data_IF_027050112501
#
_entry.id   IF_027050112501
#
_cell.length_a   1.000
_cell.length_b   1.000
_cell.length_c   1.000
_cell.angle_alpha   90.00
_cell.angle_beta   90.00
_cell.angle_gamma   90.00
#
_symmetry.space_group_name_H-M   'P 1'
#
loop_
_entity.id
_entity.type
_entity.pdbx_description
1 polymer ?
#
# COMPACT_ATOMS: atom_id res chain seq x y z
N UNK A 1 11.56 3.72 -19.97
CA UNK A 1 12.58 3.13 -19.35
C UNK A 1 12.82 3.39 -17.85
N UNK A 2 12.79 2.71 -17.03
CA UNK A 2 12.87 2.21 -15.76
C UNK A 2 14.22 2.20 -15.21
N UNK A 3 13.78 3.40 -13.81
CA UNK A 3 14.97 3.48 -12.94
C UNK A 3 14.58 2.85 -11.88
N UNK A 4 15.18 1.56 -11.25
CA UNK A 4 14.94 1.55 -9.51
C UNK A 4 16.16 2.08 -8.58
N UNK A 5 15.53 2.81 -7.98
CA UNK A 5 16.37 3.63 -6.67
C UNK A 5 16.33 2.65 -5.36
N UNK A 6 17.55 2.81 -4.46
CA UNK A 6 17.10 2.29 -3.81
C UNK A 6 16.25 2.52 -2.58
N UNK A 7 15.64 1.30 -1.89
CA UNK A 7 14.54 1.45 -1.15
C UNK A 7 14.47 2.39 0.07
N UNK A 8 13.52 3.69 0.22
CA UNK A 8 13.90 4.82 0.97
C UNK A 8 12.76 5.17 1.37
N UNK A 9 12.80 5.69 3.07
CA UNK A 9 11.27 6.07 3.03
C UNK A 9 11.74 7.77 3.07
N UNK A 10 10.68 8.03 1.79
CA UNK A 10 10.42 9.34 1.38
C UNK A 10 11.52 9.90 0.63
N UNK A 11 12.27 9.74 -0.58
CA UNK A 11 13.71 10.55 -0.75
C UNK A 11 13.43 11.54 -1.37
N UNK A 12 14.48 12.64 -1.01
CA UNK A 12 14.60 14.23 -1.25
C UNK A 12 14.40 14.07 -3.04
N UNK A 13 14.04 15.36 -3.50
CA UNK A 13 14.07 15.37 -5.37
C UNK A 13 15.13 15.28 -5.55
N UNK A 14 16.11 15.57 -5.12
CA UNK A 14 17.58 16.18 -5.32
C UNK A 14 18.18 15.00 -5.61
N UNK A 15 17.97 14.06 -4.49
CA UNK A 15 18.75 12.52 -5.02
C UNK A 15 17.70 12.03 -5.88
N UNK A 16 16.48 12.18 -6.02
CA UNK A 16 16.13 10.85 -7.62
C UNK A 16 16.92 11.83 -8.31
N UNK A 17 16.75 13.26 -8.93
CA UNK A 17 17.38 13.44 -10.16
C UNK A 17 18.58 13.38 -10.00
N UNK A 18 19.47 13.28 -9.14
CA UNK A 18 21.22 12.45 -9.31
C UNK A 18 20.85 10.96 -9.95
N UNK A 19 19.56 10.38 -10.00
CA UNK A 19 19.76 8.83 -10.43
C UNK A 19 18.81 9.14 -11.74
N UNK A 20 18.22 9.86 -12.05
CA UNK A 20 17.50 10.11 -13.26
C UNK A 20 18.75 10.04 -14.28
N UNK A 21 18.21 9.55 -15.68
CA UNK A 21 18.99 9.62 -16.88
C UNK A 21 18.41 10.17 -17.54
N UNK A 22 17.31 11.09 -17.63
CA UNK A 22 16.70 11.95 -18.65
C UNK A 22 16.48 13.45 -17.32
N UNK A 23 16.50 14.61 -18.09
CA UNK A 23 16.01 15.44 -17.35
C UNK A 23 14.70 15.76 -16.78
N UNK A 24 13.58 15.16 -17.78
CA UNK A 24 12.14 14.79 -17.70
C UNK A 24 12.25 13.14 -17.56
N UNK A 25 10.89 13.01 -16.36
CA UNK A 25 11.12 11.80 -15.83
C UNK A 25 9.37 11.64 -14.87
N UNK A 26 8.68 10.49 -14.68
CA UNK A 26 7.88 10.59 -13.67
C UNK A 26 7.94 9.86 -12.41
N UNK A 27 7.68 10.15 -11.54
CA UNK A 27 8.04 9.58 -10.52
C UNK A 27 6.46 8.63 -10.27
N UNK A 28 7.04 7.14 -9.79
CA UNK A 28 5.78 6.46 -10.10
C UNK A 28 5.82 5.74 -8.12
N UNK A 29 4.24 5.68 -7.48
CA UNK A 29 4.24 5.63 -6.43
C UNK A 29 5.10 5.49 -5.15
N UNK A 30 5.54 6.60 -5.43
CA UNK A 30 6.25 6.72 -4.37
C UNK A 30 6.23 8.36 -3.97
N UNK A 31 5.81 9.27 -2.70
CA UNK A 31 6.01 10.26 -2.38
C UNK A 31 7.12 11.04 -2.48
N UNK A 32 7.88 12.55 -3.14
CA UNK A 32 9.05 12.56 -2.24
C UNK A 32 8.67 13.42 -1.43
N UNK A 33 9.73 13.16 -0.32
CA UNK A 33 9.50 14.57 0.83
C UNK A 33 8.98 15.82 0.74
N UNK A 34 8.88 16.27 1.32
CA UNK A 34 7.63 17.32 1.17
C UNK A 34 7.55 18.29 -0.28
N UNK A 35 7.53 17.65 -0.84
CA UNK A 35 7.23 18.08 -2.16
C UNK A 35 6.00 18.48 -2.58
N UNK A 36 4.66 18.51 -1.75
CA UNK A 36 3.07 18.82 -1.67
C UNK A 36 3.52 20.34 -1.41
N UNK A 37 4.44 20.50 -0.64
CA UNK A 37 4.69 22.31 -0.11
C UNK A 37 5.29 23.28 -1.15
N UNK A 38 5.62 22.67 -2.40
CA UNK A 38 6.16 23.16 -3.68
C UNK A 38 5.70 22.84 -5.09
N UNK A 39 5.53 21.86 -5.37
CA UNK A 39 4.50 21.23 -6.45
C UNK A 39 3.18 21.79 -6.94
N UNK A 40 2.74 21.83 -7.94
CA UNK A 40 1.49 22.41 -8.45
C UNK A 40 0.39 20.69 -8.16
N UNK A 41 -0.72 20.78 -7.64
CA UNK A 41 -1.41 19.62 -7.54
C UNK A 41 -2.45 18.93 -9.15
N UNK A 42 -2.03 18.26 -9.33
CA UNK A 42 -2.60 17.68 -10.79
C UNK A 42 -3.85 16.27 -10.60
N UNK A 43 -4.70 16.25 -11.65
CA UNK A 43 -5.31 15.09 -11.56
C UNK A 43 -4.60 13.40 -10.87
N UNK A 44 -3.18 13.25 -11.38
CA UNK A 44 -2.45 12.17 -10.90
C UNK A 44 -1.68 12.38 -10.13
N UNK A 45 -1.68 13.58 -9.37
CA UNK A 45 -0.40 13.46 -8.38
C UNK A 45 -0.37 14.67 -8.34
N UNK A 46 1.06 15.14 -8.75
CA UNK A 46 1.63 16.41 -8.49
C UNK A 46 2.98 16.82 -9.66
N UNK A 47 3.00 17.93 -9.82
CA UNK A 47 4.06 18.77 -11.14
C UNK A 47 4.83 19.77 -10.63
N UNK A 48 6.11 19.46 -10.93
CA UNK A 48 7.04 20.14 -10.60
C UNK A 48 8.53 20.11 -11.70
N UNK A 49 8.55 21.28 -11.81
CA UNK A 49 9.97 21.62 -12.86
C UNK A 49 10.16 20.08 -13.90
N UNK A 50 8.91 20.06 -14.20
CA UNK A 50 9.14 19.33 -14.96
C UNK A 50 9.13 17.69 -15.01
N UNK A 51 8.88 17.44 -13.82
CA UNK A 51 8.69 16.10 -13.47
C UNK A 51 7.47 16.27 -12.99
N UNK A 52 6.93 14.47 -13.09
CA UNK A 52 5.29 14.26 -12.98
C UNK A 52 5.56 13.48 -11.51
N UNK A 53 4.36 13.24 -10.55
CA UNK A 53 4.67 12.30 -10.00
C UNK A 53 3.33 11.75 -9.66
N UNK A 54 3.10 10.18 -10.29
CA UNK A 54 1.79 9.55 -10.38
C UNK A 54 1.72 8.84 -9.04
N UNK A 55 0.88 9.21 -8.39
CA UNK A 55 1.47 8.64 -6.69
C UNK A 55 -0.39 8.71 -6.04
N UNK A 56 -0.51 8.07 -5.13
CA UNK A 56 -1.44 8.44 -4.48
C UNK A 56 -1.10 8.56 -2.51
N UNK A 57 0.40 8.12 -2.41
CA UNK A 57 0.88 8.49 -0.99
C UNK A 57 1.06 10.07 -0.31
N UNK A 58 0.99 11.12 -1.16
CA UNK A 58 0.95 12.26 -0.71
C UNK A 58 -0.37 12.82 0.44
N UNK A 59 0.27 13.24 1.24
CA UNK A 59 -0.39 13.58 2.81
C UNK A 59 -2.03 14.53 2.11
N UNK A 60 -2.35 14.45 1.12
CA UNK A 60 -3.32 15.08 0.44
C UNK A 60 -5.09 14.43 0.81
N UNK A 61 -5.89 15.43 1.08
CA UNK A 61 -7.58 14.83 0.81
C UNK A 61 -7.50 13.99 -0.60
N UNK A 62 -6.88 14.42 -1.21
CA UNK A 62 -7.50 13.67 -2.78
C UNK A 62 -7.34 12.56 -2.79
N UNK A 63 -6.46 12.04 -2.16
CA UNK A 63 -5.80 10.09 -2.11
C UNK A 63 -6.64 9.49 -0.39
N UNK A 64 -7.37 10.46 0.12
CA UNK A 64 -7.86 10.16 1.53
C UNK A 64 -9.13 8.91 1.10
N UNK A 65 -8.82 8.19 -0.15
CA UNK A 65 -9.82 7.37 -0.76
C UNK A 65 -9.71 6.16 -1.58
N UNK A 66 -10.07 4.74 -1.92
CA UNK A 66 -9.84 3.96 -1.74
C UNK A 66 -8.87 4.01 -3.41
N UNK A 67 -7.90 4.48 -3.19
CA UNK A 67 -7.03 5.57 -4.71
C UNK A 67 -5.76 4.60 -4.84
N UNK A 68 -5.43 4.13 -5.92
CA UNK A 68 -4.19 3.80 -6.22
C UNK A 68 -3.11 3.96 -7.38
N UNK A 69 -2.06 3.94 -7.14
CA UNK A 69 -0.94 5.02 -8.24
C UNK A 69 -1.29 4.38 -9.73
N UNK A 70 -1.95 2.45 -9.47
CA UNK A 70 -2.04 2.22 -10.96
C UNK A 70 -3.71 3.26 -11.46
N UNK A 71 -4.70 3.07 -11.10
CA UNK A 71 -5.18 4.58 -11.87
C UNK A 71 -5.12 5.65 -12.13
N UNK A 72 -4.43 6.43 -10.86
CA UNK A 72 -3.51 7.14 -11.15
C UNK A 72 -2.93 7.51 -12.82
N UNK A 73 -2.03 6.60 -12.80
CA UNK A 73 -1.72 6.28 -14.11
C UNK A 73 -2.12 6.77 -15.46
N UNK A 74 -3.58 5.53 -15.50
CA UNK A 74 -4.42 5.66 -16.69
C UNK A 74 -4.94 6.67 -16.65
N UNK A 75 -4.66 7.91 -15.08
CA UNK A 75 -5.62 9.38 -15.95
C UNK A 75 -4.16 9.98 -16.34
N UNK A 76 -3.17 10.33 -15.90
CA UNK A 76 -1.90 10.68 -16.34
C UNK A 76 -1.51 10.91 -17.81
N UNK A 77 -1.95 9.28 -18.73
CA UNK A 77 -1.91 9.29 -20.14
C UNK A 77 -3.17 9.80 -20.92
N UNK A 78 -4.61 10.22 -20.25
CA UNK A 78 -5.00 11.34 -20.90
C UNK A 78 -4.79 12.20 -20.77
N UNK A 79 -3.61 13.25 -20.14
CA UNK A 79 -3.02 14.35 -20.47
C UNK A 79 -1.64 14.68 -21.05
N UNK A 80 -0.69 13.01 -20.85
CA UNK A 80 0.33 13.29 -21.55
C UNK A 80 0.53 12.06 -22.33
N UNK A 81 1.55 12.09 -23.07
CA UNK A 81 2.11 11.30 -24.04
C UNK A 81 2.57 10.32 -22.45
N UNK A 82 3.55 9.09 -23.35
CA UNK A 82 4.22 8.13 -22.46
C UNK A 82 5.30 8.64 -22.09
N UNK A 83 6.13 8.71 -20.99
CA UNK A 83 7.04 8.71 -20.09
C UNK A 83 8.15 8.55 -20.65
N UNK A 84 9.25 8.85 -20.73
CA UNK A 84 10.73 8.51 -21.46
C UNK A 84 11.07 7.78 -20.46
N UNK A 85 10.97 7.87 -19.26
CA UNK A 85 11.96 7.24 -18.23
C UNK A 85 10.88 7.58 -16.68
N UNK A 86 10.18 6.61 -16.29
CA UNK A 86 10.38 6.64 -14.85
C UNK A 86 10.75 5.54 -13.62
N UNK A 87 10.68 6.27 -12.61
CA UNK A 87 11.53 6.04 -11.06
C UNK A 87 10.63 5.75 -10.41
N UNK A 88 11.29 4.11 -9.98
CA UNK A 88 9.89 3.90 -8.82
C UNK A 88 11.38 3.12 -7.73
N UNK A 89 10.87 3.17 -6.33
CA UNK A 89 11.69 2.96 -5.42
C UNK A 89 11.56 1.81 -4.33
N UNK A 90 10.08 1.07 -4.96
CA UNK A 90 9.73 -0.48 -4.64
C UNK A 90 9.76 -1.27 -5.76
N UNK A 91 9.39 -2.16 -6.33
CA UNK A 91 8.40 -3.14 -6.98
C UNK A 91 7.54 -4.22 -6.42
N UNK A 92 6.44 -3.69 -5.46
CA UNK A 92 5.36 -3.84 -5.39
C UNK A 92 4.61 -3.88 -6.77
N UNK A 93 3.10 -4.32 -6.07
CA UNK A 93 2.26 -4.54 -7.61
C UNK A 93 1.66 -3.05 -8.17
N UNK A 94 1.89 -2.07 -7.25
CA UNK A 94 1.33 -0.55 -7.75
C UNK A 94 2.28 0.34 -8.35
N UNK A 95 3.47 -0.19 -7.81
CA UNK A 95 4.95 0.51 -8.09
C UNK A 95 5.35 -0.01 -10.11
N UNK A 96 4.51 -1.68 -10.07
CA UNK A 96 5.29 -2.08 -11.28
C UNK A 96 4.00 -1.82 -12.42
N UNK A 97 2.87 -1.52 -11.88
CA UNK A 97 1.55 -1.12 -13.04
C UNK A 97 1.68 -0.05 -13.52
N UNK A 98 1.68 1.26 -12.08
CA UNK A 98 1.83 2.97 -12.63
C UNK A 98 2.69 3.27 -13.66
N UNK A 99 3.82 2.39 -13.46
CA UNK A 99 5.46 2.51 -14.01
C UNK A 99 5.62 1.95 -15.34
N UNK A 100 5.07 1.08 -15.09
CA UNK A 100 4.58 0.13 -16.51
C UNK A 100 3.43 1.04 -17.64
N UNK A 101 2.77 1.26 -17.30
CA UNK A 101 1.75 2.10 -17.99
C UNK A 101 2.15 3.22 -18.13
N UNK A 102 2.85 4.56 -17.34
CA UNK A 102 3.21 5.47 -17.55
C UNK A 102 4.31 5.62 -18.99
N UNK A 103 5.29 4.60 -18.90
CA UNK A 103 6.08 4.24 -19.96
C UNK A 103 5.59 3.41 -21.58
N UNK A 104 4.57 3.21 -21.31
CA UNK A 104 3.85 2.31 -22.11
C UNK A 104 4.46 1.05 -22.59
N UNK A 105 4.77 0.35 -21.65
CA UNK A 105 5.04 -0.86 -21.41
C UNK A 105 4.11 -2.17 -21.08
N UNK A 106 3.21 -1.56 -20.55
CA UNK A 106 2.17 -1.71 -20.25
C UNK A 106 0.43 -1.07 -20.73
N UNK A 107 -0.45 -1.72 -21.26
CA UNK A 107 -1.78 -0.89 -22.05
C UNK A 107 -2.63 0.03 -20.46
N UNK A 108 -3.15 0.88 -21.01
CA UNK A 108 -3.98 1.51 -19.78
C UNK A 108 -5.44 0.84 -19.71
N UNK A 109 -5.14 0.13 -19.22
CA UNK A 109 -6.28 -0.79 -18.87
C UNK A 109 -6.78 -0.96 -17.48
N UNK A 110 -8.52 -0.70 -16.86
CA UNK A 110 -8.99 -1.17 -16.04
C UNK A 110 -8.60 -2.36 -15.19
N UNK A 111 -8.53 -3.69 -15.83
CA UNK A 111 -8.03 -4.74 -14.61
C UNK A 111 -7.07 -4.10 -13.74
N UNK A 112 -6.00 -3.53 -14.85
CA UNK A 112 -4.84 -3.24 -14.09
C UNK A 112 -4.79 -2.11 -12.83
N UNK A 113 -5.69 -1.06 -13.52
CA UNK A 113 -6.29 -0.37 -12.20
C UNK A 113 -6.86 -1.17 -10.66
N UNK A 114 -7.88 -1.86 -10.73
CA UNK A 114 -8.40 -3.08 -9.90
C UNK A 114 -7.50 -3.59 -9.24
N UNK A 115 -6.35 -4.11 -10.31
CA UNK A 115 -5.44 -4.98 -9.16
C UNK A 115 -4.20 -3.95 -8.47
N UNK A 116 -3.87 -2.86 -8.39
CA UNK A 116 -3.54 -2.01 -7.52
C UNK A 116 -4.55 -1.82 -6.67
N UNK A 117 -5.62 -1.70 -6.52
CA UNK A 117 -6.55 -1.17 -5.44
C UNK A 117 -7.08 -2.66 -4.66
N UNK A 118 -6.60 -4.06 -5.14
CA UNK A 118 -7.02 -4.83 -5.00
C UNK A 118 -5.58 -4.99 -3.76
N UNK A 119 -4.69 -4.78 -4.23
CA UNK A 119 -3.34 -5.08 -3.28
C UNK A 119 -3.03 -3.81 -2.32
N UNK A 120 -3.56 -2.80 -2.33
CA UNK A 120 -3.28 -1.98 -1.73
C UNK A 120 -4.34 -1.62 -0.51
N UNK A 121 -5.52 -1.48 -1.26
CA UNK A 121 -6.58 -1.36 -0.19
C UNK A 121 -8.01 -2.41 0.17
N UNK A 122 -8.44 -3.05 -0.94
CA UNK A 122 -9.42 -4.26 -0.05
C UNK A 122 -8.85 -5.48 -0.39
N UNK A 123 -7.72 -5.96 -0.64
CA UNK A 123 -7.64 -7.52 -0.03
C UNK A 123 -8.43 -8.83 -1.05
N UNK A 124 -8.94 -7.88 -1.54
CA UNK A 124 -9.76 -8.81 -2.58
C UNK A 124 -9.20 -9.59 -4.00
N UNK A 125 -9.94 -10.79 -3.68
CA UNK A 125 -9.19 -11.97 -4.80
C UNK A 125 -9.03 -11.43 -6.52
N UNK A 126 -7.53 -11.29 -6.64
CA UNK A 126 -7.23 -10.58 -7.92
C UNK A 126 -5.68 -11.51 -8.52
N UNK A 127 -6.33 -11.78 -9.72
CA UNK A 127 -5.17 -12.72 -9.80
C UNK A 127 -3.39 -12.03 -10.63
N UNK A 128 -3.92 -10.71 -10.96
CA UNK A 128 -2.55 -9.69 -10.61
C UNK A 128 -1.93 -9.63 -9.55
N UNK A 129 -3.15 -9.23 -8.49
CA UNK A 129 -2.47 -8.58 -6.99
C UNK A 129 -1.31 -9.93 -6.99
N UNK A 130 -2.46 -10.96 -6.89
CA UNK A 130 -1.82 -12.05 -5.96
C UNK A 130 -0.46 -13.11 -6.79
N UNK A 131 -0.27 -12.82 -8.32
CA UNK A 131 1.00 -13.14 -9.03
C UNK A 131 2.17 -11.79 -8.20
N UNK A 132 1.91 -10.98 -8.30
CA UNK A 132 3.12 -9.24 -8.06
C UNK A 132 3.03 -9.47 -6.62
N UNK A 133 2.13 -9.29 -6.01
CA UNK A 133 2.75 -8.57 -4.29
C UNK A 133 3.28 -9.63 -3.54
N UNK A 134 3.46 -10.91 -3.36
CA UNK A 134 3.96 -11.95 -3.35
C UNK A 134 5.57 -11.86 -3.54
N UNK A 135 5.58 -11.36 -4.96
CA UNK A 135 7.51 -10.85 -5.45
C UNK A 135 7.76 -9.51 -5.46
N UNK A 136 7.31 -8.52 -4.28
CA UNK A 136 7.68 -7.74 -4.12
C UNK A 136 9.32 -7.44 -3.38
N UNK A 137 9.80 -8.06 -2.69
CA UNK A 137 11.13 -8.49 -2.16
C UNK A 137 11.94 -8.94 -3.12
N UNK A 138 11.25 -9.59 -4.27
CA UNK A 138 12.50 -9.61 -5.76
C UNK A 138 13.50 -8.53 -6.40
N UNK A 139 12.64 -6.99 -6.23
CA UNK A 139 12.68 -5.94 -6.54
C UNK A 139 13.27 -6.34 -8.22
N UNK A 140 12.87 -6.87 -8.98
CA UNK A 140 12.66 -7.26 -10.03
C UNK A 140 11.62 -6.53 -11.07
N UNK A 141 11.26 -5.69 -11.32
CA UNK A 141 10.79 -5.29 -12.55
C UNK A 141 10.30 -5.68 -13.77
N UNK A 142 11.28 -6.33 -14.49
CA UNK A 142 11.16 -6.93 -15.55
C UNK A 142 10.44 -8.45 -15.79
N UNK A 143 10.62 -8.44 -14.29
CA UNK A 143 9.80 -10.21 -14.04
C UNK A 143 8.40 -9.45 -13.71
N UNK A 144 8.32 -8.50 -12.88
CA UNK A 144 6.65 -8.18 -12.88
C UNK A 144 5.84 -8.17 -14.39
N UNK A 145 6.92 -7.21 -15.32
CA UNK A 145 6.23 -6.28 -16.47
C UNK A 145 5.94 -8.26 -17.27
N UNK A 146 6.78 -9.22 -17.25
CA UNK A 146 6.90 -10.54 -18.17
C UNK A 146 5.44 -11.17 -17.89
N UNK A 147 5.15 -11.16 -16.60
CA UNK A 147 3.95 -11.85 -15.95
C UNK A 147 3.07 -11.24 -16.20
N UNK A 148 2.36 -9.92 -15.75
CA UNK A 148 1.70 -9.09 -16.47
C UNK A 148 1.18 -9.27 -17.62
N UNK A 149 2.40 -9.05 -18.21
CA UNK A 149 2.08 -9.35 -20.07
C UNK A 149 1.89 -10.85 -20.43
N UNK A 150 2.57 -11.93 -19.78
CA UNK A 150 2.02 -12.93 -19.95
C UNK A 150 0.46 -13.40 -19.62
N UNK A 151 0.17 -12.92 -18.59
CA UNK A 151 -1.37 -13.11 -17.97
C UNK A 151 -2.24 -12.30 -19.18
N UNK A 152 -2.14 -10.98 -19.53
CA UNK A 152 -2.61 -10.69 -20.26
C UNK A 152 -3.03 -11.17 -22.03
N UNK A 153 -1.87 -11.81 -22.63
CA UNK A 153 -1.67 -12.15 -23.45
C UNK A 153 -2.31 -13.63 -23.87
N UNK A 154 -2.77 -14.32 -22.59
CA UNK A 154 -3.66 -15.18 -21.98
C UNK A 154 -2.21 -16.38 -22.52
N UNK A 155 -0.81 -16.25 -22.11
CA UNK A 155 0.49 -16.97 -22.19
C UNK A 155 0.42 -17.85 -20.99
N UNK A 156 1.05 -19.14 -21.11
CA UNK A 156 1.48 -20.04 -20.06
C UNK A 156 2.42 -19.05 -18.78
N UNK A 157 1.84 -18.70 -17.49
CA UNK A 157 2.47 -18.03 -16.70
C UNK A 157 4.09 -18.70 -16.43
N UNK A 158 5.18 -18.05 -15.76
CA UNK A 158 6.47 -18.45 -14.72
C UNK A 158 5.70 -19.46 -13.61
N UNK A 159 6.31 -20.32 -13.60
CA UNK A 159 6.46 -20.88 -12.02
C UNK A 159 6.23 -20.36 -10.73
N UNK A 160 7.00 -19.36 -10.51
CA UNK A 160 7.21 -18.31 -9.68
C UNK A 160 6.11 -17.47 -9.54
N UNK A 161 5.13 -17.14 -10.65
CA UNK A 161 4.05 -16.53 -10.61
C UNK A 161 3.01 -17.42 -9.91
N UNK A 162 3.05 -18.51 -10.24
CA UNK A 162 1.94 -19.22 -10.00
C UNK A 162 2.65 -20.27 -8.52
N UNK A 163 3.50 -20.10 -8.07
CA UNK A 163 3.66 -20.28 -6.62
C UNK A 163 3.37 -19.16 -5.63
N UNK A 164 3.42 -17.83 -6.12
CA UNK A 164 3.00 -16.56 -5.54
C UNK A 164 1.63 -16.30 -5.68
N UNK A 165 1.07 -16.87 -6.03
CA UNK A 165 -0.62 -17.00 -6.27
C UNK A 165 -1.12 -18.02 -5.29
N UNK A 166 -0.60 -19.04 -5.25
CA UNK A 166 -0.85 -20.09 -4.10
C UNK A 166 -0.40 -19.83 -2.52
N UNK A 167 1.13 -19.21 -2.37
CA UNK A 167 1.15 -18.84 -1.47
C UNK A 167 -0.06 -17.46 -0.89
N UNK A 168 -0.27 -17.03 -1.57
CA UNK A 168 -1.63 -15.14 -1.54
C UNK A 168 -2.80 -15.96 -0.86
N UNK A 169 -3.00 -17.07 -1.45
CA UNK A 169 -3.92 -17.90 -1.47
C UNK A 169 -3.99 -18.14 -0.11
N UNK A 170 -2.94 -19.18 0.43
CA UNK A 170 -3.03 -19.84 2.01
C UNK A 170 -3.11 -18.42 2.82
N UNK A 171 -2.33 -16.90 2.52
CA UNK A 171 -2.24 -16.08 3.46
C UNK A 171 -4.35 -16.11 3.41
N UNK A 172 -4.64 -15.47 2.46
CA UNK A 172 -6.25 -15.22 2.74
C UNK A 172 -7.16 -16.43 3.36
N UNK A 173 -6.57 -17.65 2.97
CA UNK A 173 -7.03 -18.87 4.01
C UNK A 173 -6.45 -18.38 5.80
N UNK A 174 -5.85 -18.21 5.61
CA UNK A 174 -5.88 -17.74 7.33
C UNK A 174 -5.95 -16.46 7.57
N UNK A 175 -6.26 -15.77 6.66
CA UNK A 175 -7.15 -14.04 6.75
C UNK A 175 -8.48 -14.40 7.44
N UNK A 176 -9.34 -15.77 6.55
CA UNK A 176 -10.28 -15.61 6.84
C UNK A 176 -10.65 -16.20 8.65
N UNK A 177 -9.67 -17.48 8.70
CA UNK A 177 -9.62 -17.94 10.27
C UNK A 177 -9.41 -16.79 11.60
N UNK A 178 -8.82 -15.44 10.97
CA UNK A 178 -8.34 -14.27 12.11
C UNK A 178 -9.11 -13.71 11.85
N UNK A 179 -10.40 -13.29 11.03
CA UNK A 179 -11.15 -12.54 11.05
C UNK A 179 -12.31 -13.22 11.11
N UNK A 180 -12.64 -14.48 11.43
CA UNK A 180 -13.63 -15.36 11.72
C UNK A 180 -13.53 -15.34 13.31
N UNK A 181 -12.47 -14.76 14.00
CA UNK A 181 -11.72 -15.23 15.37
C UNK A 181 -12.35 -13.89 15.95
N UNK A 182 -12.36 -12.73 15.15
CA UNK A 182 -12.02 -11.29 15.58
C UNK A 182 -13.01 -10.75 16.43
N UNK A 183 -12.59 -10.59 17.82
CA UNK A 183 -13.14 -9.52 18.67
C UNK A 183 -13.70 -8.25 17.75
N UNK A 184 -15.29 -7.90 17.79
CA UNK A 184 -15.80 -6.76 17.27
C UNK A 184 -16.05 -6.07 18.07
N UNK A 185 -15.91 -4.74 18.35
CA UNK A 185 -16.67 -3.42 19.25
C UNK A 185 -16.80 -2.80 18.39
N UNK A 186 -18.16 -2.84 18.06
CA UNK A 186 -18.62 -1.37 17.31
C UNK A 186 -18.26 -1.30 15.97
N UNK A 187 -17.54 -0.32 15.79
CA UNK A 187 -16.99 0.00 14.16
C UNK A 187 -15.48 -0.98 14.17
N UNK A 188 -15.20 -0.96 15.64
CA UNK A 188 -13.62 -1.90 15.33
C UNK A 188 -13.68 -3.14 15.54
N UNK A 189 -12.76 -4.11 14.87
CA UNK A 189 -12.34 -5.55 14.54
C UNK A 189 -11.33 -5.22 14.86
N UNK A 190 -10.77 -6.17 16.05
CA UNK A 190 -9.40 -6.28 16.50
C UNK A 190 -9.10 -8.24 16.91
N UNK A 191 -8.07 -8.41 16.39
CA UNK A 191 -7.74 -9.60 16.09
C UNK A 191 -5.90 -9.83 16.97
N UNK A 192 -5.41 -10.38 18.01
CA UNK A 192 -4.56 -10.95 18.27
C UNK A 192 -3.83 -12.03 18.08
N UNK A 193 -2.83 -12.14 17.40
CA UNK A 193 -2.19 -13.35 16.61
C UNK A 193 -0.76 -13.35 17.24
N UNK A 194 -0.18 -14.34 16.72
CA UNK A 194 1.58 -14.85 16.81
C UNK A 194 1.54 -14.70 15.51
N UNK A 195 1.44 -14.99 14.40
CA UNK A 195 1.48 -15.02 13.07
C UNK A 195 1.25 -13.63 12.39
N UNK A 196 2.81 -13.77 11.49
CA UNK A 196 2.45 -12.26 10.39
C UNK A 196 1.84 -12.83 9.01
N UNK A 197 0.22 -11.72 8.90
CA UNK A 197 -0.41 -11.34 7.68
C UNK A 197 -0.30 -10.13 7.39
N UNK A 198 -0.74 -10.22 6.22
CA UNK A 198 -0.64 -8.52 5.93
C UNK A 198 -2.01 -8.34 6.03
N UNK A 199 -2.27 -7.00 6.63
CA UNK A 199 -3.40 -6.71 7.19
C UNK A 199 -4.42 -6.27 5.90
N UNK A 200 -4.33 -5.96 5.14
CA UNK A 200 -5.01 -5.82 3.92
C UNK A 200 -5.94 -6.95 3.33
N UNK A 201 -5.50 -8.23 3.73
CA UNK A 201 -6.25 -9.24 3.32
C UNK A 201 -7.13 -9.66 4.40
N UNK A 202 -7.68 -9.29 5.60
CA UNK A 202 -8.80 -8.77 6.50
C UNK A 202 -9.86 -8.40 5.99
N UNK A 203 -9.33 -7.18 5.05
CA UNK A 203 -10.50 -6.41 5.00
C UNK A 203 -12.12 -6.74 4.22
N UNK A 204 -11.26 -8.05 3.43
CA UNK A 204 -12.87 -8.42 2.89
C UNK A 204 -13.74 -9.52 3.69
N UNK A 205 -13.10 -9.98 4.57
CA UNK A 205 -13.84 -10.62 5.79
C UNK A 205 -14.45 -9.76 6.80
N UNK A 206 -14.15 -8.26 6.82
CA UNK A 206 -14.47 -7.84 8.01
C UNK A 206 -15.72 -6.70 7.15
N UNK A 207 -16.13 -7.04 6.55
CA UNK A 207 -16.93 -5.74 6.02
C UNK A 207 -17.94 -4.52 6.25
N UNK A 208 -18.38 -5.38 7.88
CA UNK A 208 -18.87 -3.96 8.49
C UNK A 208 -17.25 -3.42 9.56
N UNK A 209 -16.90 -3.32 9.39
CA UNK A 209 -15.61 -2.62 10.31
C UNK A 209 -14.89 -1.24 9.27
N UNK A 210 -14.94 -0.35 10.44
CA UNK A 210 -14.51 1.29 9.81
C UNK A 210 -12.77 1.05 10.03
N UNK A 211 -12.78 0.03 11.38
CA UNK A 211 -11.23 -0.01 11.49
C UNK A 211 -10.57 -1.45 12.27
N UNK A 212 -9.37 -2.15 11.27
CA UNK A 212 -9.17 -3.48 11.82
C UNK A 212 -7.63 -2.92 12.82
N UNK A 213 -7.77 -3.63 13.70
CA UNK A 213 -6.33 -3.43 14.82
C UNK A 213 -5.89 -4.68 14.79
N UNK A 214 -4.73 -5.09 14.03
CA UNK A 214 -4.51 -6.34 14.26
C UNK A 214 -2.78 -6.06 15.07
N UNK A 215 -3.02 -7.11 16.06
CA UNK A 215 -1.61 -7.17 17.20
C UNK A 215 -1.02 -8.71 17.30
N UNK A 216 0.27 -8.32 17.64
CA UNK A 216 1.42 -9.24 17.25
C UNK A 216 2.83 -9.17 18.15
N UNK A 217 3.16 -10.18 18.84
CA UNK A 217 4.33 -10.18 19.67
C UNK A 217 5.23 -8.96 18.52
N UNK A 218 5.71 -8.58 19.12
CA UNK A 218 7.05 -7.30 18.57
C UNK A 218 8.27 -8.49 18.20
N UNK A 219 8.98 -8.44 17.12
CA UNK A 219 10.16 -9.42 16.30
C UNK A 219 10.58 -9.87 17.90
N UNK A 220 10.91 -11.52 18.18
CA UNK A 220 11.48 -11.94 19.35
C UNK A 220 11.50 -11.45 20.75
N UNK A 221 10.20 -10.67 20.87
CA UNK A 221 10.16 -10.33 22.37
C UNK A 221 8.68 -9.82 22.32
N UNK A 222 8.31 -10.96 23.13
CA UNK A 222 6.79 -11.55 23.96
C UNK A 222 6.32 -10.05 24.74
N UNK A 223 6.79 -9.57 25.14
CA UNK A 223 6.80 -8.38 26.34
C UNK A 223 6.12 -6.79 25.51
N UNK A 224 6.59 -7.28 24.36
CA UNK A 224 6.82 -5.89 23.27
C UNK A 224 5.70 -6.32 21.99
N UNK A 225 4.75 -5.31 21.68
CA UNK A 225 4.02 -5.55 20.65
C UNK A 225 3.55 -4.37 19.66
N UNK A 226 3.77 -5.12 18.06
CA UNK A 226 3.75 -4.74 17.32
C UNK A 226 1.83 -4.62 16.93
N UNK A 227 1.19 -3.27 16.27
CA UNK A 227 0.49 -2.97 16.24
C UNK A 227 -0.04 -2.26 14.75
N UNK A 228 -0.40 -2.83 13.83
CA UNK A 228 -1.20 -2.51 12.51
C UNK A 228 -2.43 -2.20 12.81
N UNK A 229 -2.67 -1.11 12.54
CA UNK A 229 -4.21 -0.32 11.96
C UNK A 229 -4.48 -0.14 10.37
N UNK A 230 -5.62 -0.91 10.32
CA UNK A 230 -6.20 -0.74 8.65
C UNK A 230 -7.35 -0.12 8.93
N UNK A 231 -7.74 1.35 7.76
CA UNK A 231 -9.08 1.48 7.41
C UNK A 231 -9.63 -0.25 6.58
N UNK A 232 -10.82 -0.18 7.57
CA UNK A 232 -12.07 -1.49 7.03
C UNK A 232 -13.04 -0.91 6.17
N UNK A 233 -14.28 -1.99 5.13
CA UNK A 233 -15.04 -1.62 4.56
C UNK A 233 -15.85 -0.22 4.85
N UNK A 234 -16.21 -0.18 5.89
CA UNK A 234 -17.00 1.05 5.89
C UNK A 234 -16.54 2.59 6.88
N UNK A 235 -15.09 2.85 6.57
CA UNK A 235 -14.50 3.92 7.06
C UNK A 235 -15.36 4.97 6.23
N UNK A 236 -15.55 5.62 6.80
CA UNK A 236 -15.93 6.83 6.05
C UNK A 236 -14.93 8.19 5.40
N UNK A 237 -15.84 8.29 4.03
CA UNK A 237 -14.86 8.84 2.80
C UNK A 237 -14.11 10.34 3.15
N UNK A 238 -14.44 10.70 4.42
CA UNK A 238 -13.25 11.58 5.41
C UNK A 238 -12.32 11.05 6.25
N UNK A 239 -12.63 9.67 6.63
CA UNK A 239 -12.31 8.77 7.63
C UNK A 239 -10.16 8.94 7.31
N UNK A 240 -9.43 9.27 8.27
CA UNK A 240 -8.24 8.86 7.96
C UNK A 240 -7.52 8.39 9.07
N UNK A 241 -6.89 7.33 9.24
CA UNK A 241 -5.67 6.79 10.64
C UNK A 241 -4.98 8.51 11.02
N UNK A 242 -4.72 9.18 9.93
CA UNK A 242 -4.05 10.24 10.15
C UNK A 242 -5.14 11.13 10.98
N UNK A 243 -5.85 11.31 10.83
CA UNK A 243 -7.25 12.28 11.49
C UNK A 243 -7.49 11.77 13.17
N UNK A 244 -7.07 10.20 13.23
CA UNK A 244 -7.53 9.84 14.65
C UNK A 244 -6.29 10.13 15.91
N UNK A 245 -5.61 11.03 15.50
CA UNK A 245 -5.07 11.65 16.53
C UNK A 245 -4.03 10.28 17.42
N UNK A 246 -3.93 9.03 16.21
CA UNK A 246 -3.55 7.73 17.10
C UNK A 246 -1.83 7.61 18.12
N UNK A 247 -1.13 8.83 17.33
CA UNK A 247 0.18 9.33 17.89
C UNK A 247 0.21 9.86 19.46
N UNK A 248 -1.02 10.40 19.81
CA UNK A 248 -1.32 10.92 21.39
C UNK A 248 -1.47 9.79 22.41
N UNK A 249 -1.28 8.67 21.86
CA UNK A 249 -1.95 7.60 23.20
C UNK A 249 -0.15 6.00 22.17
N UNK A 250 -0.24 5.95 20.92
CA UNK A 250 0.30 4.90 19.99
C UNK A 250 1.73 6.34 20.01
N UNK A 251 2.98 6.62 20.79
CA UNK A 251 3.76 7.58 19.93
C UNK A 251 5.05 7.03 19.15
N UNK A 252 5.16 5.53 18.86
CA UNK A 252 5.26 4.99 17.80
C UNK A 252 5.00 4.66 16.99
N UNK A 253 3.57 5.03 16.69
CA UNK A 253 2.75 4.46 15.50
C UNK A 253 3.13 5.51 14.20
N UNK A 254 3.68 4.64 13.05
CA UNK A 254 3.73 5.38 11.57
C UNK A 254 3.01 5.13 10.61
N UNK A 255 2.17 5.45 9.82
CA UNK A 255 1.17 4.95 8.46
C UNK A 255 1.05 6.11 7.68
N UNK A 256 0.51 5.90 6.32
CA UNK A 256 -0.58 6.52 5.77
C UNK A 256 -1.70 6.89 6.23
N UNK A 257 -2.46 7.14 5.25
CA UNK A 257 -4.14 7.60 5.84
C UNK A 257 -4.88 6.54 6.00
N UNK A 258 -4.62 5.13 5.16
CA UNK A 258 -5.60 3.83 5.10
C UNK A 258 -5.08 2.50 5.96
N UNK A 259 -3.59 2.57 6.23
CA UNK A 259 -2.62 1.89 6.97
C UNK A 259 -1.38 2.21 7.70
N UNK A 260 -1.13 2.07 8.68
CA UNK A 260 0.24 2.05 9.42
C UNK A 260 0.25 1.14 10.45
N UNK A 261 1.63 1.03 11.19
CA UNK A 261 2.01 0.50 12.41
C UNK A 261 2.89 0.80 13.05
N UNK A 262 3.28 0.40 14.66
CA UNK A 262 4.76 1.00 15.00
C UNK A 262 5.75 0.49 15.08
N UNK A 263 5.52 -0.76 14.15
CA UNK A 263 6.83 -1.40 14.11
C UNK A 263 8.46 -0.95 13.50
N UNK A 264 8.06 0.15 13.04
CA UNK A 264 9.45 1.15 12.48
C UNK A 264 9.65 1.92 13.61
N UNK A 265 8.64 1.89 14.57
CA UNK A 265 8.83 2.89 15.94
C UNK A 265 9.39 1.95 16.99
N UNK A 266 9.78 0.58 16.63
CA UNK A 266 10.13 -0.52 17.66
C UNK A 266 9.09 -1.08 18.57
N UNK A 267 7.50 -0.76 18.52
CA UNK A 267 6.70 -1.30 19.41
C UNK A 267 6.20 -0.56 20.29
N UNK A 268 5.27 -1.25 20.98
CA UNK A 268 4.72 -0.64 22.69
C UNK A 268 5.39 -1.83 23.26
N UNK A 269 5.75 -1.12 24.53
CA UNK A 269 5.82 -2.16 26.23
C UNK A 269 4.77 -2.59 26.37
N UNK A 270 3.55 -3.62 26.31
CA UNK A 270 2.69 -4.35 26.38
C UNK A 270 2.72 -5.40 25.86
N UNK A 271 2.30 -6.68 26.46
CA UNK A 271 1.49 -7.73 25.53
C UNK A 271 0.80 -7.54 24.77
N UNK A 272 0.85 -8.30 23.65
CA UNK A 272 -0.33 -8.46 22.34
C UNK A 272 -1.74 -8.19 23.10
N UNK A 273 -1.92 -8.67 24.11
CA UNK A 273 -3.43 -8.73 24.92
C UNK A 273 -3.52 -7.19 25.42
N UNK A 274 -3.07 -6.41 26.14
CA UNK A 274 -2.64 -5.38 26.50
C UNK A 274 -2.73 -4.33 25.73
N UNK A 275 -2.02 -4.70 24.89
CA UNK A 275 -1.85 -4.01 23.49
C UNK A 275 -3.35 -3.70 22.93
N UNK A 276 -3.89 -4.75 22.34
CA UNK A 276 -5.11 -4.34 21.40
C UNK A 276 -6.19 -3.95 22.63
N UNK A 277 -6.33 -3.81 24.43
CA UNK A 277 -6.92 -3.55 24.96
C UNK A 277 -6.83 -1.81 24.65
N UNK A 278 -5.34 -1.70 24.73
CA UNK A 278 -5.42 -0.43 25.20
C UNK A 278 -5.17 0.41 23.68
N UNK A 279 -5.48 -0.27 23.19
CA UNK A 279 -5.59 1.19 21.46
C UNK A 279 -6.79 0.55 21.16
N UNK A 280 -8.13 -0.56 21.38
CA UNK A 280 -8.84 -0.25 20.82
C UNK A 280 -9.86 0.44 21.99
N UNK A 281 -9.66 0.83 23.14
CA UNK A 281 -9.88 1.32 24.07
C UNK A 281 -10.33 2.82 23.74
N UNK A 282 -8.73 3.38 23.48
CA UNK A 282 -8.32 5.02 22.58
C UNK A 282 -9.36 5.13 21.55
N UNK A 283 -9.15 3.84 20.75
CA UNK A 283 -9.97 4.03 19.64
C UNK A 283 -11.27 4.23 19.79
N UNK A 284 -11.95 3.54 20.54
CA UNK A 284 -13.35 3.75 21.07
C UNK A 284 -14.10 5.35 21.54
N UNK A 285 -12.99 5.95 22.32
CA UNK A 285 -13.37 7.13 22.75
C UNK A 285 -12.86 7.87 21.47
N UNK A 286 -12.88 7.76 20.95
CA UNK A 286 -13.14 8.82 19.54
C UNK A 286 -14.21 8.59 18.95
N UNK A 287 -15.03 7.64 18.88
CA UNK A 287 -16.24 7.20 18.67
C UNK A 287 -17.20 8.12 19.30
N UNK A 288 -17.06 8.36 20.32
CA UNK A 288 -17.92 8.56 21.21
C UNK A 288 -18.48 10.18 21.58
#
# INVERSE_FOLDING_TARGET
>A
MITLIPETSQPEIDFIKTHANTSRFTICDFHPKNLENIATPTVYGWSYDGIDVVDHHAPDRRFQKPISSGPLAIEYLKHHSTAQEAIINHTDTDSIISSGIVTGLLPPLEVLADACIAADHTGEENEIADFIQELEDKRDFDLGINIISAFLDNKPLPQIALEAREIRKRQREIAFEFASNAKIQGPIASIVTTETIDSVLLVPFLPETQIIVLTMPFRGDSKRAEVKLRLGRQAHTEMSLQNLNIQRFLKTYGGRWNAGSNRRGGGIDLTPADAELFVVTNLLNQFA
#
